data_IF_384245976943
#
_entry.id   IF_384245976943
#
_cell.length_a   1.000
_cell.length_b   1.000
_cell.length_c   1.000
_cell.angle_alpha   90.00
_cell.angle_beta   90.00
_cell.angle_gamma   90.00
#
_symmetry.space_group_name_H-M   'P 1'
#
loop_
_entity.id
_entity.type
_entity.pdbx_description
1 polymer ?
#
# COMPACT_ATOMS: atom_id res chain seq x y z
N UNK A 1 19.81 12.14 -26.36
CA UNK A 1 20.90 10.75 -25.96
C UNK A 1 20.99 11.11 -24.68
N UNK A 2 20.47 10.35 -23.79
CA UNK A 2 20.75 10.72 -22.29
C UNK A 2 21.74 9.44 -22.40
N UNK A 3 23.07 9.54 -21.47
CA UNK A 3 24.24 8.79 -21.43
C UNK A 3 23.62 7.76 -20.40
N UNK A 4 23.56 6.27 -20.80
CA UNK A 4 23.31 5.33 -20.29
C UNK A 4 23.91 5.33 -18.65
N UNK A 5 25.10 5.28 -18.95
CA UNK A 5 25.97 5.58 -17.54
C UNK A 5 25.93 6.80 -16.38
N UNK A 6 24.60 7.63 -16.63
CA UNK A 6 24.38 8.91 -15.54
C UNK A 6 23.08 8.07 -14.98
N UNK A 7 22.28 7.45 -15.59
CA UNK A 7 21.42 7.08 -14.78
C UNK A 7 21.74 5.64 -14.13
N UNK A 8 22.56 4.91 -14.56
CA UNK A 8 22.73 3.94 -13.70
C UNK A 8 23.79 4.01 -12.77
N UNK A 9 24.69 4.84 -12.51
CA UNK A 9 24.95 5.69 -11.52
C UNK A 9 24.24 6.44 -10.30
N UNK A 10 23.23 7.23 -10.56
CA UNK A 10 22.28 7.80 -9.73
C UNK A 10 21.97 6.67 -8.91
N UNK A 11 21.25 5.78 -9.41
CA UNK A 11 20.52 4.80 -8.81
C UNK A 11 21.13 3.70 -8.08
N UNK A 12 22.68 3.81 -8.37
CA UNK A 12 23.52 2.88 -7.23
C UNK A 12 23.94 3.53 -5.84
N UNK A 13 23.26 5.15 -5.54
CA UNK A 13 23.42 5.97 -4.40
C UNK A 13 22.38 5.35 -3.35
N UNK A 14 22.36 5.18 -2.57
CA UNK A 14 20.92 4.65 -1.43
C UNK A 14 19.96 6.09 -1.23
N UNK A 15 20.40 6.73 -1.79
CA UNK A 15 19.75 8.40 -1.35
C UNK A 15 18.35 8.49 -2.99
N UNK A 16 19.04 8.91 -3.74
CA UNK A 16 17.88 8.51 -4.73
C UNK A 16 17.58 7.57 -5.16
N UNK A 17 18.23 6.47 -5.34
CA UNK A 17 17.43 4.78 -5.09
C UNK A 17 16.25 4.80 -4.25
N UNK A 18 16.29 5.50 -2.86
CA UNK A 18 15.11 5.00 -2.00
C UNK A 18 13.96 6.20 -2.70
N UNK A 19 14.22 7.88 -3.42
CA UNK A 19 13.46 8.71 -3.76
C UNK A 19 12.96 8.16 -4.62
N UNK A 20 13.78 7.67 -5.57
CA UNK A 20 12.91 7.55 -6.72
C UNK A 20 12.08 6.26 -6.43
N UNK A 21 11.89 4.82 -5.89
CA UNK A 21 11.07 4.14 -5.34
C UNK A 21 10.03 4.80 -4.80
N UNK A 22 10.09 5.69 -3.73
CA UNK A 22 9.02 6.27 -3.10
C UNK A 22 8.11 6.95 -3.68
N UNK A 23 8.80 8.12 -5.02
CA UNK A 23 8.33 8.36 -5.75
C UNK A 23 7.51 7.62 -6.75
N UNK A 24 7.67 6.76 -7.32
CA UNK A 24 6.87 5.38 -7.96
C UNK A 24 5.75 4.92 -7.33
N UNK A 25 6.23 4.66 -5.88
CA UNK A 25 5.13 4.04 -4.91
C UNK A 25 3.74 5.08 -5.10
N UNK A 26 4.04 6.00 -5.43
CA UNK A 26 3.18 7.39 -4.63
C UNK A 26 2.17 7.42 -5.67
N UNK A 27 2.89 7.07 -7.80
CA UNK A 27 2.34 7.24 -8.57
C UNK A 27 1.57 5.66 -8.60
N UNK A 28 1.40 4.53 -7.89
CA UNK A 28 0.60 3.60 -7.69
C UNK A 28 -0.52 4.26 -6.80
N UNK A 29 -0.54 4.47 -5.93
CA UNK A 29 -1.68 5.32 -5.24
C UNK A 29 -2.87 5.33 -5.48
N UNK A 30 -2.77 5.69 -7.00
CA UNK A 30 -4.34 6.57 -7.69
C UNK A 30 -5.51 5.61 -7.06
N UNK A 31 -5.07 4.41 -8.11
CA UNK A 31 -6.15 3.60 -7.93
C UNK A 31 -7.27 3.34 -6.20
N UNK A 32 -5.94 3.56 -4.99
CA UNK A 32 -6.67 3.61 -3.85
C UNK A 32 -7.11 4.98 -3.45
N UNK A 33 -6.94 5.77 -3.95
CA UNK A 33 -7.10 7.34 -3.95
C UNK A 33 -8.91 7.58 -4.75
N UNK A 34 -8.75 6.90 -6.26
CA UNK A 34 -10.20 6.92 -6.90
C UNK A 34 -11.04 5.92 -6.02
N UNK A 35 -10.57 5.00 -5.00
CA UNK A 35 -11.83 4.61 -4.59
C UNK A 35 -12.59 5.06 -3.50
N UNK A 36 -11.19 5.71 -2.57
CA UNK A 36 -11.51 6.76 -1.54
C UNK A 36 -12.98 7.79 -2.13
N UNK A 37 -12.46 8.26 -3.03
CA UNK A 37 -13.24 9.92 -3.66
C UNK A 37 -14.36 9.18 -3.86
N UNK A 38 -14.84 7.81 -4.68
CA UNK A 38 -15.67 7.26 -5.35
C UNK A 38 -16.53 7.20 -4.21
N UNK A 39 -16.02 6.57 -2.76
CA UNK A 39 -17.00 6.21 -1.84
C UNK A 39 -17.50 8.03 -1.51
N UNK A 40 -16.59 8.64 -0.85
CA UNK A 40 -17.17 9.80 -0.09
C UNK A 40 -18.01 10.70 -1.16
N UNK A 41 -17.94 10.47 -2.80
CA UNK A 41 -19.32 11.11 -3.47
C UNK A 41 -20.31 10.24 -3.64
N UNK A 42 -19.92 8.90 -3.18
CA UNK A 42 -21.41 8.22 -2.53
C UNK A 42 -22.31 8.21 -1.42
N UNK A 43 -22.07 9.27 -0.75
CA UNK A 43 -22.56 9.86 0.52
C UNK A 43 -23.82 10.58 -0.08
N UNK A 44 -24.79 10.07 0.11
CA UNK A 44 -26.29 10.98 0.02
C UNK A 44 -26.06 12.56 0.66
N UNK A 45 -26.64 13.11 -0.01
CA UNK A 45 -26.09 14.72 0.29
C UNK A 45 -27.20 15.43 1.61
N UNK A 46 -28.43 14.67 0.82
CA UNK A 46 -29.42 14.59 2.03
C UNK A 46 -28.83 14.50 3.61
N UNK A 47 -28.09 13.46 3.80
CA UNK A 47 -27.33 13.45 5.18
C UNK A 47 -26.22 14.64 5.26
N UNK A 48 -25.76 15.05 4.50
CA UNK A 48 -25.09 16.21 4.45
C UNK A 48 -25.37 17.28 5.00
N UNK A 49 -26.61 17.33 4.26
CA UNK A 49 -27.66 18.31 4.45
C UNK A 49 -27.95 18.10 6.11
N UNK A 50 -28.64 17.36 6.82
CA UNK A 50 -28.85 17.40 7.99
C UNK A 50 -28.20 17.56 8.79
N UNK A 51 -26.32 17.44 8.65
CA UNK A 51 -25.59 17.82 9.58
C UNK A 51 -25.34 18.73 9.48
N UNK A 52 -25.09 19.70 8.31
CA UNK A 52 -25.21 21.13 8.35
C UNK A 52 -26.35 21.87 9.09
N UNK A 53 -27.47 21.89 9.14
CA UNK A 53 -28.70 21.73 10.04
C UNK A 53 -28.58 21.46 11.78
N UNK A 54 -27.80 20.61 11.92
CA UNK A 54 -27.39 20.07 13.20
C UNK A 54 -25.52 20.77 13.70
N UNK A 55 -25.62 21.84 12.88
CA UNK A 55 -24.24 22.80 12.96
C UNK A 55 -22.76 21.63 12.92
N UNK A 56 -22.78 20.75 12.03
CA UNK A 56 -21.54 19.61 12.15
C UNK A 56 -21.12 20.47 10.49
N UNK A 57 -20.17 21.36 10.30
CA UNK A 57 -19.97 21.90 8.82
C UNK A 57 -18.68 21.47 8.48
N UNK A 58 -18.10 21.22 7.47
CA UNK A 58 -16.41 21.31 7.13
C UNK A 58 -15.78 19.88 7.87
N UNK A 59 -14.79 20.33 8.50
CA UNK A 59 -13.93 19.13 9.03
C UNK A 59 -14.59 18.25 10.13
N UNK A 60 -15.74 18.85 10.96
CA UNK A 60 -16.46 18.26 11.54
C UNK A 60 -17.49 17.01 11.05
N UNK A 61 -18.00 17.81 9.67
CA UNK A 61 -18.73 16.41 8.89
C UNK A 61 -18.19 15.70 8.56
N UNK A 62 -17.02 15.92 8.20
CA UNK A 62 -16.03 14.38 7.78
C UNK A 62 -15.38 14.13 8.49
N UNK A 63 -15.00 14.24 10.09
CA UNK A 63 -14.80 13.43 10.70
C UNK A 63 -16.20 12.39 11.31
N UNK A 64 -17.15 12.90 11.48
CA UNK A 64 -18.57 12.29 12.54
C UNK A 64 -19.18 12.20 11.92
N UNK A 65 -19.38 11.96 10.25
CA UNK A 65 -20.31 11.47 8.97
C UNK A 65 -19.54 10.58 8.26
N UNK A 66 -18.60 11.85 7.39
CA UNK A 66 -17.82 10.94 6.03
C UNK A 66 -17.35 10.01 6.45
N UNK A 67 -16.17 10.12 7.29
CA UNK A 67 -15.17 8.99 7.38
C UNK A 67 -15.89 7.59 8.71
N UNK A 68 -16.69 7.91 9.20
CA UNK A 68 -17.49 7.03 9.48
C UNK A 68 -18.36 6.14 8.47
N UNK A 69 -18.87 6.56 7.44
CA UNK A 69 -19.67 5.94 6.68
C UNK A 69 -18.96 5.02 5.15
N UNK A 70 -17.95 6.04 5.25
CA UNK A 70 -16.59 5.17 4.23
C UNK A 70 -15.50 4.02 4.79
N UNK A 71 -16.36 3.88 6.14
CA UNK A 71 -15.15 2.68 7.24
C UNK A 71 -15.40 1.73 6.37
N UNK A 72 -15.68 1.12 5.31
CA UNK A 72 -16.13 0.07 4.81
C UNK A 72 -14.64 -0.04 3.77
N UNK A 73 -14.74 0.72 2.99
CA UNK A 73 -13.41 1.07 1.98
C UNK A 73 -12.32 1.39 2.77
N UNK A 74 -12.62 2.37 3.97
CA UNK A 74 -10.83 2.79 4.04
C UNK A 74 -10.56 1.25 4.82
N UNK A 75 -11.20 0.15 5.76
CA UNK A 75 -10.42 -0.89 5.53
C UNK A 75 -9.89 -1.83 4.52
N UNK A 76 -10.61 -2.12 3.23
CA UNK A 76 -10.18 -2.35 2.09
C UNK A 76 -9.15 -1.71 1.36
N UNK A 77 -9.13 -0.42 1.13
CA UNK A 77 -7.65 0.28 0.85
C UNK A 77 -6.90 -0.14 1.92
N UNK A 78 -7.13 0.01 3.17
CA UNK A 78 -5.71 -0.57 3.99
C UNK A 78 -4.92 -1.80 3.81
N UNK A 79 -6.06 -2.84 3.45
CA UNK A 79 -5.59 -4.06 2.73
C UNK A 79 -4.91 -4.35 1.74
N UNK A 80 -5.27 -3.34 0.84
CA UNK A 80 -4.78 -2.94 -0.47
C UNK A 80 -3.07 -2.66 -0.36
N UNK A 81 -3.10 -1.32 0.28
CA UNK A 81 -1.95 -0.54 0.83
C UNK A 81 -0.74 -1.77 1.05
N UNK A 82 -1.69 -2.38 2.31
CA UNK A 82 -0.44 -3.59 3.24
C UNK A 82 0.18 -4.45 2.01
N UNK A 83 -0.94 -5.01 1.30
CA UNK A 83 -0.51 -6.06 0.67
C UNK A 83 0.51 -5.72 -0.36
N UNK A 84 0.46 -4.44 -1.24
CA UNK A 84 0.80 -3.59 -1.95
C UNK A 84 2.29 -3.61 -1.62
N UNK A 85 2.65 -2.62 -0.48
CA UNK A 85 3.78 -3.44 0.08
C UNK A 85 4.42 -4.29 0.00
N UNK A 86 4.26 -5.00 0.20
CA UNK A 86 4.47 -6.69 0.55
C UNK A 86 4.52 -7.28 -1.47
N UNK A 87 4.69 -7.13 -2.20
CA UNK A 87 4.54 -7.15 -3.26
C UNK A 87 4.89 -6.28 -4.05
N UNK A 88 6.15 -5.55 -3.57
CA UNK A 88 6.91 -4.55 -4.68
C UNK A 88 7.66 -5.54 -4.98
N UNK A 89 7.81 -5.50 -6.27
CA UNK A 89 8.14 -6.39 -7.57
C UNK A 89 8.80 -5.51 -8.47
N UNK A 90 7.96 -5.05 -8.74
CA UNK A 90 8.09 -4.35 -10.25
C UNK A 90 9.06 -3.23 -10.61
N UNK A 91 8.55 -2.37 -8.74
CA UNK A 91 9.51 -1.23 -8.78
C UNK A 91 11.39 -1.70 -8.19
N UNK A 92 11.25 -2.50 -7.81
CA UNK A 92 12.95 -2.89 -7.43
C UNK A 92 13.00 -3.43 -8.92
N UNK A 93 12.49 -4.35 -9.65
CA UNK A 93 12.98 -4.96 -10.66
C UNK A 93 13.35 -4.15 -11.50
N UNK A 94 12.99 -3.22 -11.81
CA UNK A 94 12.62 -2.21 -13.08
C UNK A 94 13.50 -0.59 -12.65
N UNK A 95 13.94 -0.44 -11.78
CA UNK A 95 14.23 1.12 -11.01
C UNK A 95 15.65 0.78 -10.89
N UNK A 96 15.68 -0.26 -9.55
CA UNK A 96 16.72 -0.47 -8.85
C UNK A 96 17.79 -1.74 -9.22
N UNK A 97 16.95 -2.76 -9.38
CA UNK A 97 17.55 -4.12 -9.03
C UNK A 97 18.05 -4.41 -8.08
N UNK A 98 17.69 -4.25 -6.96
CA UNK A 98 18.02 -4.43 -5.69
C UNK A 98 19.13 -3.67 -5.69
N UNK A 99 19.93 -2.58 -6.23
CA UNK A 99 20.98 -2.07 -5.66
C UNK A 99 20.52 -1.26 -4.70
N UNK A 100 21.74 -0.53 -4.22
CA UNK A 100 21.37 0.49 -2.96
C UNK A 100 21.15 -0.12 -1.92
N UNK A 101 20.40 -1.31 -1.95
CA UNK A 101 20.01 -2.40 -0.45
C UNK A 101 18.24 -2.07 -0.50
N UNK A 102 17.98 -1.63 -2.06
CA UNK A 102 16.62 -1.38 -2.05
C UNK A 102 15.93 -3.00 -2.28
N UNK A 103 16.13 -4.04 -1.90
CA UNK A 103 15.61 -5.38 -2.12
C UNK A 103 14.36 -5.65 -1.18
N UNK A 104 13.50 -5.71 -2.21
CA UNK A 104 11.87 -6.70 -1.23
C UNK A 104 12.02 -7.53 -1.13
N UNK A 105 11.36 -7.97 -0.46
CA UNK A 105 10.95 -10.08 -0.15
C UNK A 105 11.06 -10.49 -1.58
N UNK A 106 9.75 -10.10 -2.30
CA UNK A 106 9.28 -10.54 -3.03
C UNK A 106 10.43 -10.43 -4.60
N UNK A 107 11.55 -9.56 -4.43
CA UNK A 107 12.66 -9.70 -5.49
C UNK A 107 13.45 -10.85 -5.34
N UNK A 108 13.52 -10.71 -3.59
CA UNK A 108 15.05 -12.06 -3.12
C UNK A 108 13.93 -13.34 -3.26
N UNK A 109 12.75 -13.58 -3.63
CA UNK A 109 12.16 -14.84 -3.93
C UNK A 109 12.58 -14.98 -5.08
N UNK A 110 12.46 -14.52 -6.08
CA UNK A 110 12.78 -14.27 -7.54
C UNK A 110 14.66 -14.42 -7.95
N UNK A 111 14.86 -14.16 -7.09
CA UNK A 111 16.64 -13.72 -7.25
C UNK A 111 16.85 -15.53 -6.64
N UNK A 112 16.13 -15.83 -5.37
CA UNK A 112 16.45 -17.39 -5.26
C UNK A 112 15.97 -18.55 -6.44
N UNK A 113 15.18 -18.26 -7.11
CA UNK A 113 14.33 -19.44 -7.68
C UNK A 113 14.91 -19.42 -9.28
N UNK A 114 15.68 -18.32 -9.60
CA UNK A 114 15.49 -17.78 -11.19
C UNK A 114 17.16 -17.57 -11.55
N UNK A 115 17.49 -16.59 -10.75
CA UNK A 115 18.70 -15.52 -11.08
C UNK A 115 19.62 -16.57 -10.10
N UNK A 116 19.92 -17.02 -9.70
CA UNK A 116 20.91 -18.00 -8.55
C UNK A 116 21.92 -18.91 -9.65
N UNK A 117 22.61 -18.95 -9.57
CA UNK A 117 23.75 -19.79 -10.68
C UNK A 117 23.34 -21.27 -10.12
N UNK A 118 22.85 -21.34 -9.12
CA UNK A 118 22.48 -22.84 -8.30
C UNK A 118 20.94 -22.50 -7.78
N UNK A 119 19.97 -22.91 -8.80
CA UNK A 119 18.38 -22.53 -8.49
C UNK A 119 18.53 -23.01 -7.12
N UNK A 120 17.79 -22.09 -6.30
CA UNK A 120 17.16 -22.65 -4.55
C UNK A 120 15.85 -22.52 -4.42
N UNK A 121 15.19 -23.03 -4.79
CA UNK A 121 13.95 -23.46 -5.32
C UNK A 121 13.09 -23.47 -3.51
N UNK A 122 14.10 -24.61 -2.97
CA UNK A 122 13.55 -24.72 -1.17
C UNK A 122 14.11 -23.39 -0.27
N UNK A 123 14.86 -22.66 -0.71
CA UNK A 123 15.17 -21.32 0.09
C UNK A 123 13.88 -20.60 -0.40
N UNK A 124 13.53 -20.20 -1.70
CA UNK A 124 12.54 -19.26 -2.31
C UNK A 124 11.36 -19.36 -2.11
N UNK A 125 10.81 -20.97 -1.75
CA UNK A 125 9.90 -21.16 -0.93
C UNK A 125 9.35 -20.91 0.29
N UNK A 126 11.12 -21.48 1.08
CA UNK A 126 10.64 -20.80 2.56
C UNK A 126 10.68 -19.36 2.98
N UNK A 127 11.22 -18.52 1.95
CA UNK A 127 11.27 -17.00 2.20
C UNK A 127 9.53 -16.85 1.42
N UNK A 128 8.88 -17.38 0.89
CA UNK A 128 7.66 -17.10 -0.10
C UNK A 128 6.41 -17.86 1.32
N UNK A 129 6.88 -18.56 2.22
CA UNK A 129 5.84 -18.71 3.30
C UNK A 129 5.61 -17.88 4.21
N UNK A 130 7.14 -17.60 4.70
CA UNK A 130 7.44 -16.49 6.01
C UNK A 130 6.64 -14.88 4.96
N UNK A 131 6.75 -15.11 3.84
CA UNK A 131 5.85 -13.34 3.26
C UNK A 131 4.38 -13.77 3.45
N UNK A 132 3.87 -15.20 2.44
CA UNK A 132 2.11 -14.90 3.12
C UNK A 132 2.03 -15.06 4.50
N UNK A 133 2.70 -15.55 5.86
CA UNK A 133 2.15 -15.66 7.07
C UNK A 133 2.47 -14.65 7.67
N UNK A 134 3.72 -13.73 7.29
CA UNK A 134 3.35 -12.13 7.50
C UNK A 134 2.30 -11.41 6.97
N UNK A 135 2.19 -11.54 5.63
CA UNK A 135 0.92 -10.73 5.06
C UNK A 135 -0.61 -11.11 5.94
N UNK A 136 -0.43 -12.71 5.97
CA UNK A 136 -2.00 -12.62 7.01
C UNK A 136 -1.62 -12.52 8.00
N UNK A 137 -0.80 -12.49 9.06
CA UNK A 137 -0.99 -11.34 10.15
C UNK A 137 -1.37 -10.35 9.89
N UNK A 138 -0.92 -8.99 9.26
CA UNK A 138 -1.09 -8.20 8.83
C UNK A 138 -2.80 -8.25 8.49
N UNK A 139 -3.42 -8.45 7.80
CA UNK A 139 -4.57 -8.34 7.35
C UNK A 139 -5.37 -8.58 8.33
N UNK A 140 -4.87 -9.69 9.01
CA UNK A 140 -5.75 -10.18 10.70
C UNK A 140 -5.46 -8.98 11.53
N UNK A 141 -4.67 -8.36 11.61
CA UNK A 141 -4.38 -7.41 12.35
C UNK A 141 -4.96 -6.04 12.15
N UNK A 142 -5.42 -5.85 10.40
CA UNK A 142 -5.94 -4.46 9.86
C UNK A 142 -7.40 -4.93 10.24
N UNK A 143 -8.23 -6.14 10.40
CA UNK A 143 -9.27 -6.90 10.31
C UNK A 143 -9.40 -6.30 11.72
N UNK A 144 -9.34 -6.60 13.06
CA UNK A 144 -9.35 -6.55 13.85
C UNK A 144 -9.62 -5.39 14.15
N UNK A 145 -8.53 -4.35 14.13
CA UNK A 145 -8.45 -2.95 14.06
C UNK A 145 -9.97 -2.26 14.11
N UNK A 146 -10.58 -2.43 12.65
CA UNK A 146 -11.62 -2.43 12.12
C UNK A 146 -13.01 -2.64 12.24
N UNK A 147 -13.27 -4.27 12.90
CA UNK A 147 -14.06 -4.69 13.58
C UNK A 147 -14.19 -4.12 14.79
N UNK A 148 -13.25 -3.53 15.59
CA UNK A 148 -13.23 -3.22 17.32
C UNK A 148 -13.71 -2.05 17.14
N UNK A 149 -13.40 -1.28 16.04
CA UNK A 149 -14.13 0.42 15.79
C UNK A 149 -15.40 0.68 15.39
N UNK A 150 -15.99 -0.73 14.31
CA UNK A 150 -16.87 -1.14 14.02
C UNK A 150 -18.16 -1.19 15.27
N UNK A 151 -17.55 -1.83 15.94
CA UNK A 151 -18.60 -2.61 17.10
C UNK A 151 -18.83 -1.54 18.39
N UNK A 152 -18.05 -0.45 18.46
CA UNK A 152 -18.19 0.63 19.37
C UNK A 152 -19.08 1.95 18.58
N UNK A 153 -19.38 1.89 17.83
CA UNK A 153 -20.71 2.43 16.94
C UNK A 153 -22.03 2.07 17.16
N UNK A 154 -22.34 0.56 17.64
CA UNK A 154 -23.43 -0.17 18.09
C UNK A 154 -24.51 0.28 19.09
N UNK A 155 -23.31 0.96 19.72
CA UNK A 155 -23.86 1.25 21.24
C UNK A 155 -23.42 2.63 21.55
#
# INVERSE_FOLDING_TARGET
>A
MFNKNFTDNILLLKGPAFIAMTCAYIFFTGTTTLMILGNIMAVPEEVREAAMLDGASGLKQDWFITIPMIKGTLKTVSILAATAGFLLYNEVYFLTKGAAGTYSISYVIRELAITSPRTQFGRANAVALIQILAGLVIILIINFVYSVSLKKEKH
#
